data_IF_098886090774
#
_entry.id   IF_098886090774
#
_cell.length_a   1.000
_cell.length_b   1.000
_cell.length_c   1.000
_cell.angle_alpha   90.00
_cell.angle_beta   90.00
_cell.angle_gamma   90.00
#
_symmetry.space_group_name_H-M   'P 1'
#
loop_
_entity.id
_entity.type
_entity.pdbx_description
1 polymer ?
#
# COMPACT_ATOMS: atom_id res chain seq x y z
N UNK A 1 5.21 11.12 -15.39
CA UNK A 1 3.83 11.29 -14.28
C UNK A 1 3.91 12.84 -14.25
N UNK A 2 2.53 13.46 -14.03
CA UNK A 2 2.87 15.18 -14.10
C UNK A 2 3.12 15.54 -12.65
N UNK A 3 2.91 16.54 -11.90
CA UNK A 3 2.65 17.02 -11.07
C UNK A 3 2.21 16.30 -9.68
N UNK A 4 2.20 16.49 -8.98
CA UNK A 4 0.66 15.48 -7.78
C UNK A 4 -0.24 16.38 -7.76
N UNK A 5 -1.51 15.68 -7.69
CA UNK A 5 -2.81 16.32 -7.82
C UNK A 5 -3.12 16.83 -6.84
N UNK A 6 -3.60 18.32 -6.79
CA UNK A 6 -3.98 19.31 -5.85
C UNK A 6 -4.70 19.10 -4.77
N UNK A 7 -5.63 17.59 -4.81
CA UNK A 7 -6.28 17.25 -4.16
C UNK A 7 -6.08 16.22 -3.17
N UNK A 8 -4.80 16.25 -3.56
CA UNK A 8 -3.95 14.48 -2.47
C UNK A 8 -4.01 15.65 -0.96
N UNK A 9 -4.20 14.99 0.00
CA UNK A 9 -3.85 15.54 1.44
C UNK A 9 -2.74 15.17 2.09
N UNK A 10 -2.32 13.90 1.50
CA UNK A 10 -1.37 13.07 2.41
C UNK A 10 -0.15 13.49 2.06
N UNK A 11 0.16 12.33 3.69
CA UNK A 11 2.02 12.90 3.35
C UNK A 11 2.79 11.68 3.12
N UNK A 12 4.06 12.02 3.11
CA UNK A 12 5.49 10.95 2.94
C UNK A 12 6.05 10.87 4.34
N UNK A 13 4.91 10.50 5.06
CA UNK A 13 5.68 10.21 6.02
C UNK A 13 6.33 9.05 6.38
N UNK A 14 6.57 8.01 6.01
CA UNK A 14 7.41 6.84 5.19
C UNK A 14 8.05 6.30 6.24
N UNK A 15 8.97 7.49 7.39
CA UNK A 15 9.78 7.04 8.24
C UNK A 15 11.23 6.72 8.09
N UNK A 16 12.14 5.72 8.34
CA UNK A 16 13.37 5.01 8.40
C UNK A 16 13.86 4.89 6.96
N UNK A 17 14.42 5.64 6.12
CA UNK A 17 14.76 5.30 4.89
C UNK A 17 13.89 5.21 3.79
N UNK A 18 12.81 5.96 4.11
CA UNK A 18 11.54 5.88 3.12
C UNK A 18 11.83 7.55 2.41
N UNK A 19 11.42 7.48 1.19
CA UNK A 19 11.06 8.49 0.26
C UNK A 19 10.22 8.40 -0.90
N UNK A 20 9.21 8.96 -0.99
CA UNK A 20 8.08 9.33 -1.98
C UNK A 20 8.99 10.02 -3.62
N UNK A 21 7.70 9.53 -4.19
CA UNK A 21 8.23 10.58 -5.41
C UNK A 21 6.85 10.47 -6.49
N UNK A 22 6.77 11.08 -7.96
CA UNK A 22 5.23 10.93 -8.62
C UNK A 22 4.77 9.55 -8.74
N UNK A 23 5.29 8.78 -7.79
CA UNK A 23 4.95 7.33 -8.62
C UNK A 23 3.85 7.17 -7.19
N UNK A 24 4.75 7.03 -5.93
CA UNK A 24 4.22 6.82 -4.73
C UNK A 24 4.39 8.03 -4.08
N UNK A 25 3.22 8.66 -4.12
CA UNK A 25 2.67 10.01 -3.55
C UNK A 25 2.49 10.35 -1.96
N UNK A 26 2.46 9.28 -1.42
CA UNK A 26 2.66 9.07 0.35
C UNK A 26 2.75 7.88 0.64
N UNK A 27 2.98 7.49 2.12
CA UNK A 27 3.76 6.70 2.84
C UNK A 27 3.58 6.84 4.13
N UNK A 28 2.61 5.99 5.53
CA UNK A 28 2.72 6.02 6.54
C UNK A 28 2.80 4.64 7.08
N UNK A 29 2.74 4.45 7.79
CA UNK A 29 2.94 3.07 8.98
C UNK A 29 2.49 3.05 10.16
N UNK A 30 1.71 2.22 10.65
CA UNK A 30 0.77 1.89 11.92
C UNK A 30 0.91 0.35 12.47
N UNK A 31 2.11 -0.31 12.21
CA UNK A 31 2.55 -1.53 12.73
C UNK A 31 3.36 -1.58 13.92
N UNK A 32 2.61 -2.33 14.35
CA UNK A 32 3.79 -2.07 16.26
C UNK A 32 4.95 -2.77 15.74
N UNK A 33 5.53 -1.70 16.71
CA UNK A 33 7.42 -1.60 16.35
C UNK A 33 7.65 -1.67 14.90
N UNK A 34 7.54 -1.31 14.44
CA UNK A 34 7.61 -0.46 12.42
C UNK A 34 8.36 0.75 12.72
N UNK A 35 9.68 0.72 12.31
CA UNK A 35 9.83 2.36 12.43
C UNK A 35 10.01 2.90 10.69
N UNK A 36 9.33 2.48 10.18
CA UNK A 36 9.03 2.19 8.30
C UNK A 36 7.61 1.93 7.95
N UNK A 37 7.34 2.94 7.01
CA UNK A 37 6.60 2.08 5.40
C UNK A 37 7.29 1.01 4.35
N UNK A 38 8.65 0.73 4.62
CA UNK A 38 9.18 0.00 3.73
C UNK A 38 9.12 -1.28 4.41
N UNK A 39 8.32 -2.02 2.65
CA UNK A 39 8.26 -3.29 2.74
C UNK A 39 9.88 -4.12 3.09
N UNK A 40 9.16 -5.16 3.71
CA UNK A 40 10.25 -5.96 4.16
C UNK A 40 10.31 -7.31 3.88
N UNK A 41 8.30 -7.83 4.01
CA UNK A 41 7.98 -8.99 3.24
C UNK A 41 7.83 -9.17 1.80
N UNK A 42 7.35 -7.97 1.06
CA UNK A 42 7.28 -8.14 0.01
C UNK A 42 5.63 -7.89 -0.46
N UNK A 43 4.54 -8.85 0.13
CA UNK A 43 3.69 -8.64 -0.44
C UNK A 43 2.77 -7.22 -0.88
N UNK A 44 3.10 -6.26 0.01
CA UNK A 44 2.92 -5.34 -0.35
C UNK A 44 3.35 -4.45 -1.83
N UNK A 45 4.52 -4.89 -2.27
CA UNK A 45 5.31 -4.32 -3.01
C UNK A 45 4.80 -5.41 -4.40
N UNK A 46 4.45 -6.06 -4.19
CA UNK A 46 3.50 -7.63 -5.32
C UNK A 46 2.34 -6.81 -5.34
N UNK A 47 1.39 -6.65 -4.23
CA UNK A 47 0.21 -6.20 -4.82
C UNK A 47 0.10 -4.66 -5.54
N UNK A 48 0.71 -3.87 -5.01
CA UNK A 48 0.56 -2.31 -5.05
C UNK A 48 1.41 -2.32 -6.77
N UNK A 49 2.25 -3.13 -6.96
CA UNK A 49 2.84 -3.59 -8.26
C UNK A 49 1.99 -4.04 -9.51
N UNK A 50 1.44 -4.87 -8.79
CA UNK A 50 -0.10 -5.90 -10.05
C UNK A 50 -1.30 -4.62 -9.99
N UNK A 51 -1.28 -3.82 -9.26
CA UNK A 51 -2.64 -2.68 -9.33
C UNK A 51 -2.17 -1.55 -10.01
N UNK A 52 -0.44 -0.71 -9.60
CA UNK A 52 -0.41 0.25 -10.35
C UNK A 52 1.06 0.49 -10.50
N UNK A 53 1.70 -0.61 -10.74
CA UNK A 53 2.97 -0.74 -11.31
C UNK A 53 3.27 -0.19 -12.54
N UNK A 54 4.52 0.83 -12.68
CA UNK A 54 5.44 1.18 -14.09
C UNK A 54 5.21 -0.13 -15.01
N UNK A 55 5.53 0.09 -16.17
CA UNK A 55 6.10 -0.78 -17.19
C UNK A 55 7.51 -0.57 -17.05
N UNK A 56 7.50 -2.05 -16.65
CA UNK A 56 9.91 -2.35 -16.78
C UNK A 56 9.49 -3.45 -17.68
N UNK A 57 10.64 -3.53 -18.68
CA UNK A 57 11.10 -4.07 -19.70
C UNK A 57 11.72 -5.61 -19.29
N UNK A 58 11.66 -6.72 -19.88
CA UNK A 58 13.02 -7.81 -19.76
C UNK A 58 12.86 -8.35 -18.46
N UNK A 59 11.59 -7.93 -17.61
CA UNK A 59 11.74 -8.72 -16.13
C UNK A 59 11.21 -10.51 -16.62
N UNK A 60 11.68 -11.22 -15.11
CA UNK A 60 11.36 -12.70 -15.64
C UNK A 60 11.63 -12.79 -13.84
N UNK A 61 11.27 -14.21 -13.28
CA UNK A 61 11.59 -14.76 -11.78
C UNK A 61 12.17 -16.44 -12.69
N UNK A 62 13.83 -15.81 -12.52
CA UNK A 62 14.12 -17.31 -12.91
C UNK A 62 14.29 -17.77 -14.06
N UNK A 63 13.90 -16.66 -15.25
CA UNK A 63 13.69 -16.97 -16.38
C UNK A 63 12.43 -17.36 -17.03
N UNK A 64 11.42 -17.56 -15.93
CA UNK A 64 9.93 -18.06 -16.08
C UNK A 64 9.33 -16.35 -16.44
N UNK A 65 8.32 -16.32 -17.11
CA UNK A 65 7.15 -15.79 -17.71
C UNK A 65 8.08 -14.01 -18.12
N UNK A 66 8.62 -14.20 -19.25
CA UNK A 66 9.83 -13.21 -19.39
C UNK A 66 8.64 -12.27 -19.98
N UNK A 67 8.94 -10.94 -19.82
CA UNK A 67 8.37 -9.89 -20.66
C UNK A 67 8.38 -8.33 -19.96
N UNK A 68 6.90 -7.75 -20.29
CA UNK A 68 6.66 -6.36 -19.44
C UNK A 68 6.14 -6.20 -18.60
N UNK A 69 6.10 -6.29 -17.08
CA UNK A 69 5.16 -6.50 -16.28
C UNK A 69 4.91 -5.09 -16.39
N UNK A 70 3.51 -4.96 -15.89
CA UNK A 70 3.01 -3.22 -15.50
C UNK A 70 1.57 -3.74 -14.51
N UNK A 71 1.34 -2.47 -13.66
CA UNK A 71 -0.21 -2.76 -12.95
C UNK A 71 -1.39 -2.27 -14.24
N UNK A 72 -2.61 -3.16 -13.55
CA UNK A 72 -3.86 -2.59 -14.15
C UNK A 72 -4.08 -1.08 -14.52
N UNK A 73 -3.38 -0.28 -13.41
CA UNK A 73 -3.72 1.12 -13.86
C UNK A 73 -2.14 2.05 -13.87
N UNK A 74 -1.47 1.60 -15.13
CA UNK A 74 0.25 1.73 -14.61
C UNK A 74 0.70 3.78 -14.45
N UNK A 75 -0.65 4.00 -14.56
CA UNK A 75 -0.64 5.59 -14.81
C UNK A 75 -1.46 6.68 -12.91
N UNK A 76 -1.48 5.71 -12.21
CA UNK A 76 -2.41 5.35 -11.25
C UNK A 76 -1.47 6.14 -10.45
N UNK A 77 -1.25 6.60 -8.81
CA UNK A 77 -0.51 7.11 -7.68
C UNK A 77 -1.18 6.26 -6.97
N UNK A 78 0.32 6.02 -5.87
CA UNK A 78 0.10 5.26 -5.52
C UNK A 78 0.48 5.90 -3.57
N UNK A 79 -0.07 5.72 -2.81
CA UNK A 79 0.21 5.57 -1.39
C UNK A 79 -0.20 4.44 -0.44
N UNK A 80 0.86 3.96 0.03
CA UNK A 80 1.40 3.14 1.02
C UNK A 80 0.60 3.23 2.49
N UNK A 81 -0.02 2.83 2.71
CA UNK A 81 -0.52 2.29 4.10
C UNK A 81 -0.41 1.13 4.87
N UNK A 82 1.28 1.45 5.80
CA UNK A 82 1.86 -0.32 6.08
C UNK A 82 1.07 -0.55 7.44
N UNK A 83 0.07 -1.60 7.93
CA UNK A 83 -0.65 -2.00 8.50
C UNK A 83 -0.22 -3.00 9.03
N UNK A 84 0.15 -4.32 8.64
CA UNK A 84 0.90 -5.13 9.04
C UNK A 84 2.56 -4.65 9.66
N UNK A 85 3.33 -5.60 10.31
CA UNK A 85 4.35 -5.00 10.68
C UNK A 85 5.04 -6.63 9.97
N UNK A 86 6.69 -6.33 10.10
CA UNK A 86 7.55 -7.01 9.85
C UNK A 86 7.74 -8.79 10.12
N UNK A 87 6.62 -9.10 11.38
CA UNK A 87 6.18 -10.61 11.38
C UNK A 87 4.78 -10.44 10.70
N UNK A 88 4.22 -10.06 9.86
CA UNK A 88 2.83 -10.34 9.09
C UNK A 88 2.10 -9.74 10.68
N UNK A 89 2.00 -9.09 11.52
CA UNK A 89 0.46 -9.28 12.09
C UNK A 89 -0.05 -7.83 11.84
N UNK A 90 -0.81 -7.89 11.52
CA UNK A 90 -1.77 -6.55 11.23
C UNK A 90 -3.29 -6.58 12.18
N UNK A 91 -3.17 -5.41 13.24
CA UNK A 91 -3.95 -5.15 14.57
C UNK A 91 -4.92 -4.11 13.69
N UNK A 92 -6.34 -4.65 14.56
CA UNK A 92 -7.28 -3.89 14.09
C UNK A 92 -7.38 -1.99 14.35
N UNK A 93 -6.52 -1.74 15.17
CA UNK A 93 -6.44 -0.49 14.98
C UNK A 93 -5.48 0.57 14.38
N UNK A 94 -4.18 -0.40 13.98
CA UNK A 94 -3.42 0.06 12.62
C UNK A 94 -4.58 -0.19 11.10
N UNK A 95 -5.28 -0.86 10.72
CA UNK A 95 -6.66 -1.04 9.82
C UNK A 95 -7.11 0.44 10.02
N UNK A 96 -8.07 0.40 11.14
CA UNK A 96 -8.60 1.60 11.26
C UNK A 96 -7.87 3.09 10.89
N UNK A 97 -6.53 3.42 11.55
CA UNK A 97 -6.27 4.29 11.73
C UNK A 97 -5.97 4.55 10.25
N UNK A 98 -5.08 3.42 9.18
CA UNK A 98 -5.24 3.57 8.34
C UNK A 98 -6.12 4.29 7.04
N UNK A 99 -7.24 3.30 7.40
CA UNK A 99 -8.31 3.77 6.61
C UNK A 99 -8.96 5.64 7.08
N UNK A 100 -8.91 5.89 8.07
CA UNK A 100 -8.96 6.95 8.60
C UNK A 100 -8.09 8.19 8.24
N UNK A 101 -6.77 7.65 8.05
CA UNK A 101 -5.66 8.69 7.18
C UNK A 101 -5.81 8.40 5.56
N UNK A 102 -6.31 7.18 5.18
CA UNK A 102 -6.76 6.98 3.87
C UNK A 102 -7.66 7.94 3.17
N UNK A 103 -8.62 8.51 3.63
CA UNK A 103 -10.23 8.50 3.05
C UNK A 103 -9.83 10.39 3.33
N UNK A 104 -8.98 10.70 4.45
CA UNK A 104 -8.77 11.73 5.16
C UNK A 104 -7.77 12.60 3.69
N UNK A 105 -6.76 11.56 3.38
CA UNK A 105 -5.42 12.04 2.47
C UNK A 105 -6.29 12.17 0.82
N UNK A 106 -7.64 11.49 0.67
CA UNK A 106 -8.48 12.09 -0.48
C UNK A 106 -8.15 11.12 -1.63
N UNK A 107 -7.28 9.38 -1.06
CA UNK A 107 -7.23 8.45 -2.08
C UNK A 107 -8.58 8.14 -2.91
N UNK A 108 -8.72 8.16 -4.20
CA UNK A 108 -9.67 7.38 -4.87
C UNK A 108 -10.40 5.75 -4.56
N UNK A 109 -9.30 4.89 -4.74
CA UNK A 109 -9.53 3.48 -4.10
C UNK A 109 -8.32 3.33 -3.24
N UNK A 110 -9.02 2.05 -2.45
CA UNK A 110 -8.69 1.78 -1.23
C UNK A 110 -8.61 0.32 -2.20
N UNK A 111 -7.47 -0.71 -2.51
CA UNK A 111 -7.07 -2.05 -2.26
C UNK A 111 -6.36 -2.59 -1.31
N UNK A 112 -7.14 -3.51 -0.86
CA UNK A 112 -6.78 -4.30 0.40
C UNK A 112 -6.49 -6.24 0.32
N UNK A 113 -5.76 -6.34 0.68
CA UNK A 113 -5.27 -7.92 0.17
C UNK A 113 -4.93 -8.74 1.35
N UNK A 114 -6.05 -8.75 2.39
CA UNK A 114 -5.94 -9.36 3.73
C UNK A 114 -7.37 -9.18 4.27
N UNK A 115 -7.25 -10.11 5.42
CA UNK A 115 -8.35 -10.54 5.81
C UNK A 115 -8.20 -11.63 7.07
N UNK A 116 -9.58 -11.61 7.97
CA UNK A 116 -9.22 -12.64 9.15
C UNK A 116 -10.19 -13.61 8.35
N UNK A 117 -9.51 -15.03 8.85
CA UNK A 117 -10.27 -16.33 8.81
C UNK A 117 -11.63 -16.08 9.64
N UNK A 118 -12.22 -16.55 9.21
CA UNK A 118 -13.82 -17.11 10.38
C UNK A 118 -14.36 -15.82 10.20
N UNK A 119 -15.45 -16.66 10.96
CA UNK A 119 -17.33 -15.10 10.68
C UNK A 119 -17.08 -14.30 11.77
N UNK A 120 -17.28 -13.18 11.65
CA UNK A 120 -17.28 -12.31 13.04
C UNK A 120 -18.63 -11.06 12.54
N UNK A 121 -19.34 -10.71 13.75
CA UNK A 121 -19.64 -9.67 13.47
C UNK A 121 -19.62 -8.15 12.93
N UNK A 122 -20.21 -7.66 11.90
CA UNK A 122 -19.54 -6.65 11.04
C UNK A 122 -19.40 -5.56 12.07
N UNK A 123 -19.48 -5.26 13.21
CA UNK A 123 -19.67 -4.49 14.05
C UNK A 123 -18.00 -4.55 14.76
N UNK A 124 -17.27 -5.86 15.01
CA UNK A 124 -16.30 -6.60 14.99
C UNK A 124 -15.27 -6.70 14.54
N UNK A 125 -15.56 -5.67 12.99
CA UNK A 125 -14.18 -6.12 11.74
C UNK A 125 -14.29 -5.05 11.37
N UNK A 126 -12.49 -4.68 11.29
CA UNK A 126 -11.77 -3.59 10.73
C UNK A 126 -11.81 -2.93 9.23
N UNK A 127 -11.92 -4.25 8.91
CA UNK A 127 -12.24 -3.98 7.22
C UNK A 127 -13.45 -3.53 6.91
N UNK A 128 -14.53 -4.08 7.51
CA UNK A 128 -15.97 -4.06 7.48
C UNK A 128 -16.33 -2.26 7.23
N UNK A 129 -15.45 -1.37 6.89
CA UNK A 129 -15.76 -0.03 7.81
C UNK A 129 -17.05 0.62 6.69
#
# INVERSE_FOLDING_TARGET
>A
LGAIPKKWKGDCAGGRNFSCNKKIIGARFYGFNDESARDSDGHGTHTSSTTGGREVKGVSFNDLSNGTARGGVPYSRIAAYKVCNDQGMCTGQAILSAFDDAIADGVDVITISMGRPGIIDFLDEPISI
#
